data_IF_365790638740
#
_entry.id   IF_365790638740
#
_cell.length_a   1.000
_cell.length_b   1.000
_cell.length_c   1.000
_cell.angle_alpha   90.00
_cell.angle_beta   90.00
_cell.angle_gamma   90.00
#
_symmetry.space_group_name_H-M   'P 1'
#
loop_
_entity.id
_entity.type
_entity.pdbx_description
1 polymer ?
#
# COMPACT_ATOMS: atom_id res chain seq x y z
N UNK A 1 -12.71 -8.25 -10.36
CA UNK A 1 -11.64 -7.91 -9.29
C UNK A 1 -12.23 -7.84 -7.96
N UNK A 2 -11.01 -7.28 -7.41
CA UNK A 2 -11.05 -6.56 -5.76
C UNK A 2 -10.57 -5.29 -5.98
N UNK A 3 -11.95 -4.38 -4.76
CA UNK A 3 -11.75 -3.31 -5.01
C UNK A 3 -10.51 -2.97 -3.83
N UNK A 4 -9.32 -2.26 -3.89
CA UNK A 4 -8.27 -2.55 -3.01
C UNK A 4 -8.35 -0.98 -2.62
N UNK A 5 -8.49 -0.41 -1.31
CA UNK A 5 -8.76 0.63 -0.61
C UNK A 5 -7.24 0.34 0.01
N UNK A 6 -6.15 1.37 0.63
CA UNK A 6 -5.30 1.61 1.25
C UNK A 6 -5.75 2.75 2.11
N UNK A 7 -5.40 2.84 3.70
CA UNK A 7 -5.94 3.49 4.53
C UNK A 7 -5.37 4.61 4.60
N UNK A 8 -5.54 5.70 4.93
CA UNK A 8 -4.90 7.14 4.66
C UNK A 8 -5.24 7.53 6.37
N UNK A 9 -5.47 6.76 7.07
CA UNK A 9 -6.02 7.57 8.56
C UNK A 9 -4.87 7.14 9.54
N UNK A 10 -3.87 7.98 9.46
CA UNK A 10 -2.54 7.80 10.19
C UNK A 10 -2.16 9.15 11.48
N UNK A 11 -3.69 9.65 11.87
CA UNK A 11 -3.99 10.73 12.98
C UNK A 11 -3.94 10.26 14.55
N UNK A 12 -3.96 10.86 15.14
CA UNK A 12 -3.84 10.61 16.62
C UNK A 12 -5.19 9.71 16.80
N UNK A 13 -6.62 9.60 16.47
CA UNK A 13 -7.45 9.04 16.83
C UNK A 13 -6.91 7.23 15.98
N UNK A 14 -6.33 7.32 15.03
CA UNK A 14 -6.19 6.00 14.78
C UNK A 14 -5.26 5.14 16.25
N UNK A 15 -4.29 5.97 16.52
CA UNK A 15 -3.30 5.90 17.13
C UNK A 15 -4.20 4.94 18.67
N UNK A 16 -4.99 5.90 19.29
CA UNK A 16 -5.98 5.74 20.04
C UNK A 16 -7.01 4.58 20.15
N UNK A 17 -7.44 4.58 18.70
CA UNK A 17 -7.83 3.60 18.67
C UNK A 17 -6.82 1.96 18.47
N UNK A 18 -5.86 2.26 18.28
CA UNK A 18 -5.17 0.70 18.55
C UNK A 18 -5.03 0.70 19.89
N UNK A 19 -4.33 1.31 20.59
CA UNK A 19 -3.97 1.27 22.07
C UNK A 19 -5.84 0.61 23.03
N UNK A 20 -6.37 0.65 22.16
CA UNK A 20 -7.81 -0.22 22.62
C UNK A 20 -7.69 -1.99 22.20
N UNK A 21 -7.14 -2.51 21.46
CA UNK A 21 -6.95 -3.71 21.03
C UNK A 21 -5.42 -4.08 20.75
N UNK A 22 -4.37 -3.02 20.81
CA UNK A 22 -2.89 -3.86 21.34
C UNK A 22 -2.37 -3.29 22.73
N UNK A 23 -2.02 -4.05 22.90
CA UNK A 23 -1.09 -3.80 23.91
C UNK A 23 0.16 -2.91 24.00
N UNK A 24 0.10 -1.64 24.96
CA UNK A 24 0.86 -0.57 24.77
C UNK A 24 2.72 -1.11 24.82
N UNK A 25 3.05 -2.38 24.84
CA UNK A 25 4.01 -3.23 25.01
C UNK A 25 4.61 -3.23 23.85
N UNK A 26 3.27 -3.20 22.51
CA UNK A 26 4.20 -3.60 21.15
C UNK A 26 4.67 -2.61 20.53
N UNK A 27 5.45 -2.66 19.89
CA UNK A 27 6.22 -1.41 19.13
C UNK A 27 5.03 -0.24 18.41
N UNK A 28 5.61 0.77 18.32
CA UNK A 28 4.33 1.95 17.96
C UNK A 28 3.83 1.84 16.95
N UNK A 29 4.62 1.55 15.35
CA UNK A 29 4.21 1.26 14.49
C UNK A 29 2.89 -0.11 14.29
N UNK A 30 2.94 -0.77 15.31
CA UNK A 30 2.09 -1.96 15.73
C UNK A 30 0.90 -1.25 16.08
N UNK A 31 0.84 -0.67 17.03
CA UNK A 31 -0.27 0.30 17.29
C UNK A 31 -0.99 1.13 16.12
N UNK A 32 -0.63 1.76 15.26
CA UNK A 32 -0.69 2.25 14.25
C UNK A 32 -1.47 1.73 13.01
N UNK A 33 -0.74 0.57 12.84
CA UNK A 33 -1.38 -0.32 11.83
C UNK A 33 -2.48 -0.88 11.95
N UNK A 34 -2.54 -1.31 13.58
CA UNK A 34 -4.04 -2.19 13.87
C UNK A 34 -4.68 -0.93 14.54
N UNK A 35 -4.54 0.26 14.93
CA UNK A 35 -5.67 1.26 14.93
C UNK A 35 -6.13 1.76 13.38
N UNK A 36 -5.39 1.52 12.44
CA UNK A 36 -5.87 2.30 11.12
C UNK A 36 -7.05 1.58 10.72
N UNK A 37 -6.73 0.23 11.07
CA UNK A 37 -7.62 -1.17 10.16
C UNK A 37 -8.68 -1.01 11.06
N UNK A 38 -8.95 -1.17 12.53
CA UNK A 38 -10.22 -0.96 13.33
C UNK A 38 -10.61 0.28 13.51
N UNK A 39 -10.11 1.35 13.63
CA UNK A 39 -11.02 2.37 13.14
C UNK A 39 -11.64 2.46 11.55
N UNK A 40 -10.82 1.85 10.66
CA UNK A 40 -11.55 1.98 9.73
C UNK A 40 -12.77 1.05 9.45
N UNK A 41 -12.77 0.12 10.13
CA UNK A 41 -14.13 -1.05 10.27
C UNK A 41 -14.88 -0.78 11.13
N UNK A 42 -15.05 -0.22 12.03
CA UNK A 42 -15.33 0.62 12.73
C UNK A 42 -16.61 1.69 12.75
N UNK A 43 -15.96 2.09 11.40
CA UNK A 43 -16.74 3.38 10.78
C UNK A 43 -17.75 3.57 10.27
N UNK A 44 -18.38 2.43 10.28
CA UNK A 44 -19.64 1.96 9.53
C UNK A 44 -19.78 2.18 8.19
N UNK A 45 -18.69 2.73 7.47
CA UNK A 45 -18.17 2.82 6.12
C UNK A 45 -18.44 1.70 5.30
N UNK A 46 -17.62 0.40 5.63
CA UNK A 46 -17.49 -0.63 5.05
C UNK A 46 -18.74 -2.00 5.62
N UNK A 47 -19.01 -2.68 4.27
CA UNK A 47 -20.27 -3.69 4.57
C UNK A 47 -18.89 -5.05 5.27
N UNK A 48 -18.98 -4.75 6.21
CA UNK A 48 -18.18 -5.92 7.02
C UNK A 48 -18.34 -7.38 6.44
N UNK A 49 -19.16 -7.90 5.66
CA UNK A 49 -19.36 -9.05 5.50
C UNK A 49 -18.70 -9.35 3.69
N UNK A 50 -18.13 -8.41 3.10
CA UNK A 50 -17.44 -8.01 2.03
C UNK A 50 -16.44 -7.83 1.87
N UNK A 51 -15.91 -7.36 3.20
CA UNK A 51 -14.71 -6.32 3.32
C UNK A 51 -13.62 -7.62 4.03
N UNK A 52 -12.30 -7.34 3.42
CA UNK A 52 -11.21 -8.29 4.13
C UNK A 52 -9.88 -7.48 4.06
N UNK A 53 -9.48 -7.19 5.65
CA UNK A 53 -7.87 -7.16 5.57
C UNK A 53 -6.77 -7.39 5.28
N UNK A 54 -5.76 -6.59 4.47
CA UNK A 54 -4.91 -7.62 3.62
C UNK A 54 -3.21 -6.58 4.43
N UNK A 55 -2.65 -7.16 4.73
CA UNK A 55 -1.64 -7.48 5.19
C UNK A 55 -0.08 -7.68 4.59
N UNK A 56 1.09 -7.26 4.47
CA UNK A 56 2.12 -7.50 3.83
C UNK A 56 2.95 -8.36 5.27
N UNK A 57 3.62 -9.62 4.88
CA UNK A 57 4.04 -10.27 6.02
C UNK A 57 5.26 -10.64 5.82
N UNK A 58 6.39 -9.77 6.75
CA UNK A 58 8.58 -10.40 5.88
C UNK A 58 8.45 -11.68 6.51
N UNK A 59 8.11 -12.04 7.16
CA UNK A 59 8.96 -13.61 7.69
C UNK A 59 9.84 -13.65 8.75
N UNK A 60 10.79 -11.84 8.80
CA UNK A 60 11.79 -12.00 9.69
C UNK A 60 11.55 -11.55 10.97
N UNK A 61 13.02 -11.59 11.61
CA UNK A 61 12.70 -11.60 13.34
C UNK A 61 12.11 -9.93 13.92
N UNK A 62 11.86 -9.56 13.16
CA UNK A 62 10.72 -8.24 13.61
C UNK A 62 9.69 -8.14 13.78
N UNK A 63 9.04 -7.64 15.07
CA UNK A 63 7.73 -8.06 15.41
C UNK A 63 6.86 -7.79 14.48
N UNK A 64 7.19 -6.90 13.18
CA UNK A 64 6.08 -6.77 11.89
C UNK A 64 5.77 -7.80 11.16
N UNK A 65 5.96 -9.26 11.64
CA UNK A 65 5.74 -10.84 11.31
C UNK A 65 4.72 -11.10 12.22
N UNK A 66 4.65 -10.61 12.87
CA UNK A 66 3.31 -10.80 14.01
C UNK A 66 1.94 -9.67 14.04
N UNK A 67 2.17 -8.92 13.02
CA UNK A 67 0.97 -7.80 12.39
C UNK A 67 -0.37 -8.47 12.66
N UNK A 68 -0.11 -9.55 11.66
CA UNK A 68 -1.59 -10.88 11.51
C UNK A 68 -2.00 -11.12 12.65
N UNK A 69 -1.37 -11.47 13.49
CA UNK A 69 -1.94 -12.10 14.74
C UNK A 69 -2.04 -10.75 15.46
N UNK A 70 -1.61 -9.90 15.26
CA UNK A 70 -2.40 -8.72 16.70
C UNK A 70 -4.11 -8.20 15.41
N UNK A 71 -3.89 -8.05 14.38
CA UNK A 71 -5.22 -7.73 13.47
C UNK A 71 -6.12 -8.53 13.58
N UNK A 72 -5.62 -9.99 14.07
CA UNK A 72 -6.65 -11.04 14.23
C UNK A 72 -7.33 -11.11 15.32
N UNK A 73 -6.73 -10.68 16.40
CA UNK A 73 -7.26 -10.84 18.12
C UNK A 73 -7.99 -9.43 18.28
N UNK A 74 -7.30 -8.20 17.64
CA UNK A 74 -7.99 -6.98 17.23
C UNK A 74 -9.51 -7.09 16.73
N UNK A 75 -9.61 -8.23 15.93
CA UNK A 75 -11.06 -7.89 15.19
C UNK A 75 -11.70 -9.25 15.99
N UNK A 76 -11.08 -10.06 16.85
CA UNK A 76 -11.57 -11.11 17.85
C UNK A 76 -12.51 -10.38 18.70
N UNK A 77 -11.55 -9.51 19.41
CA UNK A 77 -11.68 -8.37 20.52
C UNK A 77 -12.99 -7.53 20.15
N UNK A 78 -13.48 -7.28 18.99
CA UNK A 78 -14.31 -6.62 18.45
C UNK A 78 -15.80 -7.19 17.86
N UNK A 79 -15.55 -8.28 18.14
CA UNK A 79 -16.68 -9.53 17.60
C UNK A 79 -16.52 -9.51 16.06
N UNK A 80 -15.70 -9.25 15.33
CA UNK A 80 -15.63 -9.46 13.85
C UNK A 80 -15.01 -10.01 13.58
N UNK A 81 -14.82 -11.22 14.06
CA UNK A 81 -14.21 -12.37 13.54
C UNK A 81 -14.08 -13.02 11.99
N UNK A 82 -15.33 -12.85 11.42
CA UNK A 82 -15.59 -13.15 10.17
C UNK A 82 -14.89 -11.94 9.06
N UNK A 83 -14.28 -11.18 9.54
CA UNK A 83 -13.63 -10.50 8.73
C UNK A 83 -11.95 -11.77 8.37
N UNK A 84 -12.16 -11.85 6.78
CA UNK A 84 -10.83 -12.59 6.45
C UNK A 84 -9.48 -11.93 6.40
N UNK A 85 -8.25 -12.00 7.36
CA UNK A 85 -6.97 -11.60 7.35
C UNK A 85 -6.29 -11.87 6.23
N UNK A 86 -5.91 -11.62 5.20
CA UNK A 86 -5.19 -12.17 3.88
C UNK A 86 -3.74 -11.62 4.30
N UNK A 87 -2.79 -12.85 4.40
CA UNK A 87 -1.34 -11.95 4.11
C UNK A 87 -0.97 -12.72 3.43
N UNK A 88 -0.21 -11.39 2.72
CA UNK A 88 0.81 -11.30 1.32
C UNK A 88 1.87 -11.87 2.06
N UNK A 89 2.68 -12.85 1.82
CA UNK A 89 3.44 -13.54 2.17
C UNK A 89 4.56 -14.08 0.94
N UNK A 90 5.77 -14.19 0.45
CA UNK A 90 6.87 -14.60 -0.14
C UNK A 90 7.09 -15.67 -0.04
N UNK A 91 6.85 -15.97 1.24
CA UNK A 91 7.94 -17.42 1.67
C UNK A 91 6.54 -18.39 2.04
N UNK A 92 5.44 -18.32 1.92
CA UNK A 92 4.39 -19.19 1.47
C UNK A 92 4.12 -19.75 3.33
N UNK A 93 3.99 -19.08 3.98
CA UNK A 93 3.66 -19.70 5.40
C UNK A 93 2.63 -19.51 6.47
N UNK A 94 1.45 -19.26 4.94
CA UNK A 94 -0.14 -19.22 5.15
C UNK A 94 -0.59 -19.50 3.82
N UNK A 95 -1.46 -20.22 4.06
CA UNK A 95 -2.64 -20.59 2.53
C UNK A 95 -3.23 -20.08 3.29
N UNK A 96 -3.92 -18.96 2.23
CA UNK A 96 -4.55 -18.00 2.44
C UNK A 96 -6.37 -18.46 1.53
N UNK A 97 -7.07 -19.48 1.98
CA UNK A 97 -8.53 -20.12 0.70
C UNK A 97 -9.23 -18.65 0.57
N UNK A 98 -9.49 -18.77 -1.08
CA UNK A 98 -9.96 -17.92 -1.48
C UNK A 98 -9.32 -16.78 -2.55
N UNK A 99 -7.81 -16.61 -2.10
CA UNK A 99 -6.97 -15.64 -2.45
C UNK A 99 -5.79 -16.36 -3.61
N UNK A 100 -5.53 -16.13 -4.62
CA UNK A 100 -4.55 -17.03 -5.78
C UNK A 100 -3.87 -16.16 -5.91
N UNK A 101 -2.89 -16.28 -6.05
CA UNK A 101 -1.64 -15.29 -6.67
C UNK A 101 -1.14 -16.11 -8.07
N UNK A 102 -1.47 -15.50 -8.89
CA UNK A 102 -1.95 -15.85 -10.47
C UNK A 102 -0.42 -14.82 -11.00
N UNK A 103 -0.29 -16.03 -12.31
CA UNK A 103 0.92 -15.41 -12.84
C UNK A 103 0.48 -13.64 -13.65
N UNK A 104 -0.12 -13.33 -13.77
CA UNK A 104 -0.73 -12.33 -14.07
C UNK A 104 -0.60 -11.27 -12.73
N UNK A 105 -1.16 -11.57 -12.11
CA UNK A 105 -1.37 -11.04 -10.54
C UNK A 105 0.26 -10.53 -10.71
N UNK A 106 1.52 -11.75 -10.27
CA UNK A 106 2.10 -11.32 -10.10
C UNK A 106 3.34 -10.71 -10.87
N UNK A 107 2.92 -10.87 -11.76
CA UNK A 107 3.45 -9.62 -13.12
C UNK A 107 3.13 -8.37 -13.26
N UNK A 108 1.92 -7.85 -12.38
CA UNK A 108 1.37 -6.90 -12.31
C UNK A 108 1.79 -5.97 -11.29
N UNK A 109 2.14 -6.55 -10.08
CA UNK A 109 2.89 -6.32 -8.52
C UNK A 109 4.70 -6.05 -8.81
N UNK A 110 5.23 -7.01 -9.70
CA UNK A 110 6.29 -6.53 -9.95
C UNK A 110 6.29 -5.02 -11.01
N UNK A 111 5.84 -5.32 -12.01
CA UNK A 111 5.56 -3.86 -12.68
C UNK A 111 5.50 -2.52 -11.53
N UNK A 112 4.19 -2.77 -10.74
CA UNK A 112 3.94 -1.83 -10.07
C UNK A 112 5.18 -1.25 -9.03
N UNK A 113 5.65 -2.15 -8.50
CA UNK A 113 7.17 -1.96 -7.61
C UNK A 113 7.83 -1.54 -8.41
N UNK A 114 8.17 -1.87 -9.58
CA UNK A 114 9.07 -0.91 -10.19
C UNK A 114 8.82 0.36 -10.82
N UNK A 115 7.29 0.17 -11.09
CA UNK A 115 6.95 1.84 -11.49
C UNK A 115 7.09 2.50 -10.19
N UNK A 116 6.65 2.51 -9.08
CA UNK A 116 6.47 2.61 -7.26
C UNK A 116 8.07 3.53 -7.10
N UNK A 117 9.35 2.81 -7.45
CA UNK A 117 10.88 3.20 -7.44
C UNK A 117 11.11 4.15 -8.20
N UNK A 118 10.83 3.85 -9.73
CA UNK A 118 11.00 5.10 -10.62
C UNK A 118 10.52 6.55 -10.10
N UNK A 119 8.92 5.98 -9.92
CA UNK A 119 8.43 7.58 -9.45
C UNK A 119 9.10 7.96 -8.39
N UNK A 120 9.31 7.06 -7.40
CA UNK A 120 10.18 7.67 -6.04
C UNK A 120 11.14 8.54 -6.09
N UNK A 121 12.32 7.37 -7.38
CA UNK A 121 13.50 7.95 -7.47
C UNK A 121 13.54 9.72 -8.04
N UNK A 122 12.54 9.77 -9.35
CA UNK A 122 11.99 10.78 -9.58
C UNK A 122 11.90 12.24 -8.62
N UNK A 123 10.68 12.28 -8.30
CA UNK A 123 10.35 13.15 -6.97
C UNK A 123 11.14 13.17 -5.99
N UNK A 124 12.24 13.11 -5.11
CA UNK A 124 13.25 12.74 -4.64
C UNK A 124 14.30 14.00 -5.30
N UNK A 125 14.82 13.49 -6.36
CA UNK A 125 15.43 13.99 -7.08
C UNK A 125 15.42 15.54 -7.43
N UNK A 126 14.10 15.78 -7.68
CA UNK A 126 13.67 16.74 -8.44
C UNK A 126 13.07 17.82 -7.18
N UNK A 127 12.19 17.22 -6.49
CA UNK A 127 11.36 18.14 -5.64
C UNK A 127 11.91 19.49 -4.49
N UNK A 128 13.57 18.81 -4.50
CA UNK A 128 14.49 20.39 -3.66
C UNK A 128 14.88 20.93 -4.07
N UNK A 129 15.03 21.17 -5.69
CA UNK A 129 15.36 22.10 -7.05
C UNK A 129 14.21 22.79 -7.18
N UNK A 130 13.19 22.21 -7.17
CA UNK A 130 11.97 22.88 -8.39
C UNK A 130 11.60 24.40 -8.28
N UNK A 131 11.71 25.01 -8.95
CA UNK A 131 11.67 26.39 -9.54
C UNK A 131 10.16 27.29 -8.79
N UNK A 132 9.55 25.92 -9.60
CA UNK A 132 7.27 26.22 -9.16
C UNK A 132 7.20 25.26 -8.09
N UNK A 133 7.22 25.89 -7.14
CA UNK A 133 6.65 24.52 -5.72
C UNK A 133 5.12 24.10 -6.02
N UNK A 134 5.20 22.57 -5.56
CA UNK A 134 4.36 21.70 -5.84
C UNK A 134 4.84 20.97 -7.43
N UNK A 135 5.12 21.43 -8.28
CA UNK A 135 5.16 21.33 -9.78
C UNK A 135 5.67 19.69 -10.19
N UNK A 136 6.70 19.14 -8.94
CA UNK A 136 7.08 17.98 -8.70
C UNK A 136 5.89 17.04 -8.42
N UNK A 137 4.80 17.31 -7.37
CA UNK A 137 3.82 16.37 -7.03
C UNK A 137 2.58 16.38 -7.97
N UNK A 138 2.64 17.76 -8.80
CA UNK A 138 1.17 17.66 -10.04
C UNK A 138 1.92 16.64 -10.47
N UNK A 139 3.68 16.31 -11.18
CA UNK A 139 3.69 15.17 -12.11
C UNK A 139 3.26 14.23 -11.59
N UNK A 140 3.88 14.40 -9.72
CA UNK A 140 3.41 12.56 -9.45
C UNK A 140 2.13 12.15 -9.28
N UNK A 141 1.03 13.06 -9.31
CA UNK A 141 0.00 12.54 -9.70
C UNK A 141 -0.65 12.23 -10.54
N UNK A 142 -0.10 12.99 -11.51
CA UNK A 142 -0.41 12.36 -13.04
C UNK A 142 0.08 10.92 -13.13
N UNK A 143 1.30 10.76 -12.97
CA UNK A 143 1.92 9.47 -13.31
C UNK A 143 1.17 8.27 -12.46
N UNK A 144 0.90 8.88 -11.23
CA UNK A 144 0.45 7.82 -9.62
C UNK A 144 -1.56 6.93 -10.76
N UNK A 145 -1.67 8.03 -11.73
CA UNK A 145 -3.10 7.77 -12.53
C UNK A 145 -2.67 7.10 -13.42
N UNK A 146 -1.86 7.57 -14.29
CA UNK A 146 -0.95 6.48 -15.39
C UNK A 146 -1.09 5.22 -15.29
N UNK A 147 -0.51 5.10 -14.22
CA UNK A 147 0.32 3.42 -13.95
C UNK A 147 -0.90 2.58 -13.41
N UNK A 148 -1.74 3.16 -12.40
CA UNK A 148 -2.62 2.58 -11.85
C UNK A 148 -3.92 2.11 -13.16
N UNK A 149 -3.96 2.91 -14.07
CA UNK A 149 -4.56 2.65 -15.27
C UNK A 149 -4.20 1.46 -15.98
N UNK A 150 -2.47 1.81 -16.57
CA UNK A 150 -2.24 0.86 -17.10
C UNK A 150 -2.30 -0.81 -16.55
N UNK A 151 -2.13 -0.91 -15.21
CA UNK A 151 -1.75 -2.37 -13.91
C UNK A 151 -3.34 -2.54 -14.24
N UNK A 152 -4.40 -1.55 -14.01
CA UNK A 152 -5.58 -1.95 -14.24
C UNK A 152 -6.28 -2.87 -15.61
N UNK A 153 -5.61 -2.56 -16.53
CA UNK A 153 -5.89 -3.34 -17.64
C UNK A 153 -5.89 -4.48 -17.82
N UNK A 154 -6.52 -5.35 -18.89
CA UNK A 154 -6.74 -6.89 -18.87
C UNK A 154 -5.84 -7.86 -18.74
N UNK A 155 -4.33 -6.85 -20.04
CA UNK A 155 -3.39 -7.16 -20.43
C UNK A 155 -2.54 -6.06 -20.36
N UNK A 156 -1.13 -6.77 -19.93
CA UNK A 156 0.05 -5.58 -19.52
C UNK A 156 1.29 -6.01 -20.78
N UNK A 157 1.39 -5.14 -21.52
CA UNK A 157 2.31 -5.83 -22.71
C UNK A 157 3.93 -5.04 -21.69
N UNK A 158 4.93 -6.19 -21.77
CA UNK A 158 6.30 -5.14 -21.34
C UNK A 158 6.99 -4.35 -22.25
N UNK A 159 6.32 -4.28 -23.51
CA UNK A 159 6.85 -3.06 -24.48
C UNK A 159 6.51 -1.73 -23.92
N UNK A 160 4.97 -1.85 -23.68
CA UNK A 160 4.36 -0.47 -23.33
C UNK A 160 5.24 -0.16 -22.08
N UNK A 161 5.20 -1.58 -20.90
CA UNK A 161 5.48 -0.88 -19.33
C UNK A 161 7.54 -0.12 -19.61
N UNK A 162 8.31 -1.00 -20.56
CA UNK A 162 9.22 -0.03 -20.82
C UNK A 162 8.90 1.22 -21.52
N UNK A 163 8.39 1.70 -22.47
CA UNK A 163 7.93 2.86 -22.81
C UNK A 163 7.72 3.74 -21.42
N UNK A 164 6.65 3.56 -20.82
CA UNK A 164 6.06 4.30 -19.87
C UNK A 164 7.25 4.45 -19.04
N UNK A 165 8.19 3.42 -18.64
CA UNK A 165 9.19 3.97 -18.34
C UNK A 165 10.45 5.27 -17.98
N UNK A 166 10.49 4.79 -19.48
CA UNK A 166 10.91 6.11 -20.15
C UNK A 166 10.66 7.04 -19.80
N UNK A 167 9.43 7.48 -20.26
CA UNK A 167 8.56 8.27 -20.60
C UNK A 167 8.79 9.26 -19.34
N UNK A 168 8.26 8.06 -18.19
CA UNK A 168 7.97 8.90 -16.83
C UNK A 168 9.45 9.43 -16.77
N UNK A 169 10.61 8.96 -16.93
CA UNK A 169 11.88 9.89 -16.28
C UNK A 169 11.69 10.83 -17.11
N UNK A 170 11.73 11.01 -18.46
CA UNK A 170 11.91 12.20 -19.74
C UNK A 170 10.68 13.19 -18.81
N UNK A 171 9.81 13.14 -18.65
CA UNK A 171 8.95 13.59 -18.14
C UNK A 171 9.06 14.45 -16.98
N UNK A 172 9.95 13.82 -15.58
CA UNK A 172 10.55 14.53 -14.65
C UNK A 172 12.37 15.54 -15.30
N UNK A 173 12.78 14.76 -15.73
CA UNK A 173 14.17 15.63 -16.22
C UNK A 173 13.61 16.74 -17.42
N UNK A 174 12.35 17.21 -18.24
CA UNK A 174 11.57 18.35 -18.29
C UNK A 174 11.34 19.32 -17.72
N UNK A 175 11.86 18.98 -15.99
CA UNK A 175 10.85 19.92 -15.05
C UNK A 175 12.12 20.87 -14.52
N UNK A 176 11.81 22.26 -14.72
CA UNK A 176 12.73 23.06 -14.61
C UNK A 176 13.39 23.36 -13.09
N UNK A 177 14.38 23.25 -12.73
CA UNK A 177 15.05 23.33 -11.48
C UNK A 177 16.17 24.17 -11.11
N UNK A 178 15.94 24.90 -10.07
CA UNK A 178 17.34 25.84 -9.71
C UNK A 178 18.72 25.27 -10.13
N UNK A 179 19.52 26.11 -10.55
CA UNK A 179 21.26 25.46 -10.61
C UNK A 179 21.67 25.36 -9.01
N UNK A 180 22.46 24.41 -8.91
CA UNK A 180 22.69 24.04 -7.78
C UNK A 180 24.57 24.06 -7.73
#
# INVERSE_FOLDING_TARGET
>A
GYNLEVLPNDNKHAVDVGLKYVNNDACYPSLIVVGQIMDALLSGKYDLNKTAVVMSQTGGGCRASNYIAFIRRALKKAGMEQIPVISVNLSGLESNPGFKLTLPLVKKVAYGAVFGDILMKCVYRMRPYELEEGIVNRKHKIWEQRVISFLSGSSISHSQFKKMCREMVHEFDTIPISDV
#
